data_IF_096623297377
#
_entry.id   IF_096623297377
#
_cell.length_a   1.000
_cell.length_b   1.000
_cell.length_c   1.000
_cell.angle_alpha   90.00
_cell.angle_beta   90.00
_cell.angle_gamma   90.00
#
_symmetry.space_group_name_H-M   'P 1'
#
loop_
_entity.id
_entity.type
_entity.pdbx_description
1 polymer ?
#
# COMPACT_ATOMS: atom_id res chain seq x y z
N UNK A 1 -5.57 -2.77 -1.86
CA UNK A 1 -5.05 -3.71 -2.83
C UNK A 1 -3.90 -3.92 -3.60
N UNK A 2 -3.01 -2.70 -4.55
CA UNK A 2 -2.34 -2.74 -5.04
C UNK A 2 -0.77 -2.81 -4.02
N UNK A 3 -0.58 -2.66 -2.80
CA UNK A 3 0.35 -2.55 -2.21
C UNK A 3 0.80 -4.46 -1.54
N UNK A 4 -0.84 -5.02 -1.14
CA UNK A 4 -0.93 -6.20 -0.92
C UNK A 4 -0.55 -7.29 -2.17
N UNK A 5 -0.56 -6.65 -3.95
CA UNK A 5 -0.57 -7.40 -5.02
C UNK A 5 0.98 -7.81 -4.96
N UNK A 6 1.52 -6.43 -4.41
CA UNK A 6 3.09 -6.30 -4.41
C UNK A 6 3.69 -7.05 -3.45
N UNK A 7 3.09 -6.64 -2.03
CA UNK A 7 3.69 -7.64 -1.10
C UNK A 7 3.28 -9.22 -1.16
N UNK A 8 2.22 -9.45 -2.11
CA UNK A 8 1.98 -11.10 -2.44
C UNK A 8 3.52 -11.90 -3.10
N UNK A 9 3.60 -10.70 -4.06
CA UNK A 9 4.68 -11.61 -4.94
C UNK A 9 6.09 -11.31 -4.83
N UNK A 10 6.63 -10.23 -3.78
CA UNK A 10 7.83 -10.48 -2.88
C UNK A 10 7.99 -11.63 -2.19
N UNK A 11 6.67 -12.19 -1.61
CA UNK A 11 6.50 -13.24 -0.06
C UNK A 11 4.94 -13.65 -0.25
N UNK A 12 4.96 -14.74 -1.06
CA UNK A 12 3.50 -15.65 -0.95
C UNK A 12 3.47 -16.10 0.33
N UNK A 13 2.78 -16.40 0.91
CA UNK A 13 2.54 -17.18 2.22
C UNK A 13 3.50 -16.76 3.36
N UNK A 14 3.83 -15.48 3.11
CA UNK A 14 4.16 -14.90 4.44
C UNK A 14 3.39 -14.41 5.71
N UNK A 15 4.52 -14.00 6.73
CA UNK A 15 3.79 -13.64 8.38
C UNK A 15 2.19 -12.34 7.72
N UNK A 16 1.45 -12.60 8.54
CA UNK A 16 -0.15 -11.41 8.13
C UNK A 16 0.36 -10.51 8.80
N UNK A 17 1.38 -10.11 9.69
CA UNK A 17 2.13 -9.18 10.05
C UNK A 17 2.68 -8.20 8.51
N UNK A 18 3.45 -8.73 8.11
CA UNK A 18 4.19 -8.00 6.80
C UNK A 18 2.76 -7.51 5.93
N UNK A 19 1.85 -8.42 5.35
CA UNK A 19 1.08 -8.00 4.77
C UNK A 19 0.13 -6.50 5.93
N UNK A 20 0.23 -6.82 6.94
CA UNK A 20 -0.68 -5.54 7.64
C UNK A 20 0.15 -4.31 7.81
N UNK A 21 1.25 -4.06 7.63
CA UNK A 21 2.63 -3.43 7.59
C UNK A 21 2.33 -3.13 6.01
N UNK A 22 2.24 -3.63 5.29
CA UNK A 22 2.06 -3.30 4.02
C UNK A 22 0.76 -2.50 3.48
N UNK A 23 -0.03 -2.40 4.40
CA UNK A 23 -1.76 -1.36 4.42
C UNK A 23 -1.54 -0.52 5.59
N UNK A 24 -0.91 -0.32 6.21
CA UNK A 24 -1.02 -0.01 8.03
C UNK A 24 -1.31 1.75 7.47
N UNK A 25 0.13 2.32 6.82
CA UNK A 25 0.23 3.77 6.76
C UNK A 25 -0.79 4.14 6.11
N UNK A 26 -1.86 3.59 5.34
CA UNK A 26 -3.13 4.30 4.71
C UNK A 26 -3.88 4.17 5.62
N UNK A 27 -4.08 3.72 6.96
CA UNK A 27 -4.69 3.75 8.31
C UNK A 27 -4.82 5.28 9.00
N UNK A 28 -3.62 6.04 8.65
CA UNK A 28 -4.09 7.34 9.40
C UNK A 28 -4.69 8.40 8.45
N UNK A 29 -5.57 8.86 9.43
CA UNK A 29 -6.82 9.99 9.31
C UNK A 29 -6.72 10.89 8.18
N UNK A 30 -5.97 11.71 8.19
CA UNK A 30 -5.80 12.74 7.76
C UNK A 30 -4.74 13.09 6.48
N UNK A 31 -4.95 13.71 5.61
CA UNK A 31 -3.91 13.85 4.54
C UNK A 31 -2.58 14.52 5.21
N UNK A 32 -2.68 15.57 5.98
CA UNK A 32 -1.51 15.86 6.62
C UNK A 32 -0.40 15.16 7.33
N UNK A 33 -1.14 14.33 7.78
CA UNK A 33 -0.67 13.70 9.20
C UNK A 33 -0.04 12.05 8.10
N UNK A 34 -0.95 11.97 7.25
CA UNK A 34 -0.27 11.14 5.75
C UNK A 34 0.69 11.68 5.40
N UNK A 35 0.82 12.66 4.53
CA UNK A 35 1.81 13.34 4.09
C UNK A 35 3.14 13.22 5.00
N UNK A 36 3.48 13.29 6.33
CA UNK A 36 4.21 13.16 7.12
C UNK A 36 4.91 11.59 7.49
N UNK A 37 3.40 10.78 7.32
CA UNK A 37 3.68 9.52 7.66
C UNK A 37 4.62 8.57 6.44
N UNK A 38 4.00 9.23 5.53
CA UNK A 38 4.95 8.70 3.96
C UNK A 38 6.07 9.52 3.56
N UNK A 39 6.59 10.18 4.04
CA UNK A 39 7.80 11.44 3.89
C UNK A 39 7.61 12.30 2.60
N UNK A 40 6.38 12.53 2.17
CA UNK A 40 6.10 13.51 1.44
C UNK A 40 6.49 15.17 1.91
N UNK A 41 6.84 15.34 3.27
CA UNK A 41 7.18 16.85 3.55
C UNK A 41 8.57 17.22 3.44
N UNK A 42 9.24 16.00 3.58
CA UNK A 42 10.67 15.43 4.08
C UNK A 42 11.41 15.98 2.48
N UNK A 43 12.47 16.66 2.35
CA UNK A 43 13.14 16.74 0.79
C UNK A 43 13.52 15.31 0.45
N UNK A 44 14.62 14.66 1.06
CA UNK A 44 14.94 13.73 0.56
C UNK A 44 14.33 12.59 1.23
N UNK A 45 13.28 12.42 0.40
CA UNK A 45 12.66 10.66 1.05
C UNK A 45 13.21 9.39 0.68
N UNK A 46 14.21 8.96 -0.14
CA UNK A 46 15.05 8.12 -0.18
C UNK A 46 15.99 8.27 1.21
N UNK A 47 16.19 8.82 1.48
CA UNK A 47 17.31 8.87 2.70
C UNK A 47 16.47 8.23 3.87
N UNK A 48 15.53 8.67 3.99
CA UNK A 48 14.56 8.56 5.35
C UNK A 48 13.82 7.17 5.13
N UNK A 49 13.79 6.30 3.71
CA UNK A 49 13.49 5.35 3.73
C UNK A 49 14.88 4.07 3.66
N UNK A 50 16.33 5.15 3.73
CA UNK A 50 17.26 4.06 3.73
C UNK A 50 17.00 3.87 5.63
N UNK A 51 16.96 4.70 6.25
CA UNK A 51 16.86 4.67 7.53
C UNK A 51 16.00 3.90 8.07
N UNK A 52 15.05 4.21 7.56
CA UNK A 52 13.75 3.09 8.17
C UNK A 52 14.30 1.42 7.69
N UNK A 53 14.43 1.48 6.37
CA UNK A 53 15.18 -0.04 5.93
C UNK A 53 16.51 -0.56 7.24
N UNK A 54 17.48 0.29 7.72
CA UNK A 54 18.20 -0.24 8.56
C UNK A 54 17.81 -0.58 10.07
N UNK A 55 16.17 0.17 10.36
CA UNK A 55 15.49 0.16 11.54
C UNK A 55 14.62 -1.18 11.68
N UNK A 56 14.00 -1.39 10.40
CA UNK A 56 13.44 -2.56 10.26
C UNK A 56 14.05 -3.72 10.26
N UNK A 57 13.31 -4.60 11.21
CA UNK A 57 13.66 -5.67 12.11
C UNK A 57 12.60 -6.72 12.00
N UNK A 58 11.81 -6.58 11.86
CA UNK A 58 10.47 -7.47 11.65
C UNK A 58 9.23 -7.26 10.74
N UNK A 59 8.46 -8.25 10.82
CA UNK A 59 7.52 -8.70 9.65
C UNK A 59 6.99 -7.62 9.42
N UNK A 60 6.37 -7.41 10.50
CA UNK A 60 5.43 -5.79 10.11
C UNK A 60 6.42 -4.14 9.67
N UNK A 61 7.33 -4.24 10.33
CA UNK A 61 8.30 -3.20 9.38
C UNK A 61 8.87 -3.13 8.29
N UNK A 62 9.18 -4.32 7.92
CA UNK A 62 9.15 -4.73 6.47
C UNK A 62 8.35 -4.16 5.96
N UNK A 63 6.84 -4.85 5.90
CA UNK A 63 5.81 -4.44 5.50
C UNK A 63 5.22 -3.11 5.63
N UNK A 64 5.61 -2.20 6.34
CA UNK A 64 5.55 -0.50 6.16
C UNK A 64 6.73 0.13 5.27
N UNK A 65 7.79 -0.50 5.28
CA UNK A 65 9.17 -0.21 4.45
C UNK A 65 8.66 -0.58 2.78
N UNK A 66 8.06 -1.38 2.86
CA UNK A 66 7.26 -1.91 1.45
C UNK A 66 6.12 -0.93 0.85
N UNK A 67 5.12 -1.10 1.55
CA UNK A 67 4.24 0.20 1.63
C UNK A 67 4.80 1.48 1.33
N UNK A 68 6.09 2.47 1.82
CA UNK A 68 6.21 3.84 1.71
C UNK A 68 6.94 3.45 0.74
N UNK A 69 8.42 2.54 0.13
CA UNK A 69 8.48 2.63 -0.78
C UNK A 69 7.46 2.45 -2.48
N UNK A 70 6.60 1.95 -2.38
CA UNK A 70 5.42 1.59 -3.58
C UNK A 70 5.13 3.49 -3.65
N UNK A 71 4.45 3.46 -2.63
CA UNK A 71 4.07 5.36 -2.34
C UNK A 71 5.33 5.95 -2.83
N UNK A 72 6.67 6.15 -2.95
CA UNK A 72 7.62 7.00 -3.36
C UNK A 72 7.93 6.62 -5.24
N UNK A 73 7.71 5.31 -5.43
CA UNK A 73 7.98 5.08 -6.98
C UNK A 73 6.04 5.19 -7.59
N UNK A 74 5.43 5.44 -6.93
CA UNK A 74 3.96 5.77 -7.45
C UNK A 74 3.84 7.19 -7.71
N UNK A 75 4.12 8.30 -6.52
CA UNK A 75 4.31 9.75 -6.20
C UNK A 75 5.52 9.95 -7.48
N UNK A 76 6.25 9.43 -8.18
CA UNK A 76 7.16 10.07 -8.71
C UNK A 76 6.85 9.80 -9.82
N UNK A 77 5.61 9.35 -10.51
CA UNK A 77 5.61 8.54 -11.88
C UNK A 77 3.88 8.96 -11.82
N UNK A 78 3.12 8.22 -11.33
CA UNK A 78 2.10 7.96 -11.28
C UNK A 78 1.15 9.30 -11.18
N UNK A 79 1.27 9.08 -9.77
CA UNK A 79 0.45 10.49 -9.09
C UNK A 79 0.84 11.73 -9.95
N UNK A 80 1.91 12.26 -10.28
CA UNK A 80 2.19 12.96 -10.85
C UNK A 80 1.75 13.26 -12.11
N UNK A 81 1.74 12.45 -12.76
CA UNK A 81 1.46 12.54 -14.32
C UNK A 81 -0.51 12.48 -14.45
N UNK A 82 -0.83 11.92 -13.27
CA UNK A 82 -2.60 11.87 -13.25
C UNK A 82 -2.46 13.44 -13.05
N UNK A 83 -2.10 14.21 -12.01
CA UNK A 83 -2.03 15.52 -11.49
C UNK A 83 -2.13 16.71 -12.56
N UNK A 84 -1.13 15.99 -13.51
CA UNK A 84 -0.50 17.00 -14.62
C UNK A 84 -1.46 17.19 -15.96
N UNK A 85 -2.24 15.69 -16.14
CA UNK A 85 -2.97 15.48 -17.30
C UNK A 85 -4.16 15.42 -16.82
N UNK A 86 -5.00 15.83 -15.55
CA UNK A 86 -6.34 15.99 -15.53
C UNK A 86 -6.36 17.21 -14.66
N UNK A 87 -6.75 18.08 -15.22
CA UNK A 87 -7.45 19.61 -14.59
C UNK A 87 -8.41 19.93 -14.81
N UNK A 88 -9.47 19.17 -14.38
CA UNK A 88 -11.14 19.32 -14.06
C UNK A 88 -11.05 19.28 -12.30
N UNK A 89 -12.24 19.91 -11.79
CA UNK A 89 -12.36 20.51 -10.36
C UNK A 89 -12.75 19.17 -9.88
N UNK A 90 -12.02 18.71 -8.85
CA UNK A 90 -12.10 17.56 -7.83
C UNK A 90 -11.40 16.09 -8.31
N UNK A 91 -10.94 16.53 -9.82
CA UNK A 91 -9.32 15.00 -10.00
C UNK A 91 -8.86 14.28 -8.97
N UNK A 92 -8.53 14.93 -8.13
CA UNK A 92 -7.88 14.03 -6.72
C UNK A 92 -9.17 13.05 -6.13
N UNK A 93 -10.49 13.53 -6.59
CA UNK A 93 -11.44 12.10 -6.27
C UNK A 93 -11.69 11.25 -7.29
N UNK A 94 -11.64 11.82 -8.78
CA UNK A 94 -11.49 10.87 -9.38
C UNK A 94 -10.32 9.69 -9.56
N UNK A 95 -9.30 10.47 -9.51
CA UNK A 95 -8.05 9.68 -9.26
C UNK A 95 -8.12 8.91 -8.37
N UNK A 96 -8.70 9.11 -6.65
CA UNK A 96 -9.01 7.87 -5.60
C UNK A 96 -9.77 6.96 -6.05
N UNK A 97 -11.21 7.53 -7.16
CA UNK A 97 -11.89 6.09 -7.60
C UNK A 97 -11.29 5.27 -8.59
N UNK A 98 -10.26 5.56 -9.53
CA UNK A 98 -9.64 5.13 -10.49
C UNK A 98 -8.52 4.19 -9.52
N UNK A 99 -7.95 4.10 -8.13
CA UNK A 99 -7.08 3.32 -7.72
C UNK A 99 -8.21 2.59 -6.78
N UNK A 100 -9.38 3.31 -6.19
CA UNK A 100 -10.21 2.32 -5.88
C UNK A 100 -10.90 1.30 -6.88
N UNK A 101 -11.15 1.61 -8.13
CA UNK A 101 -11.36 0.28 -9.41
C UNK A 101 -10.39 -0.34 -9.27
N UNK A 102 -9.35 0.07 -9.62
CA UNK A 102 -7.84 -1.05 -9.43
C UNK A 102 -8.23 -1.89 -8.51
N UNK A 103 -7.88 -1.69 -7.47
CA UNK A 103 -8.11 -2.03 -6.19
C UNK A 103 -9.68 -3.07 -5.83
N UNK A 104 -10.51 -2.82 -6.35
CA UNK A 104 -11.39 -3.64 -6.23
C UNK A 104 -11.45 -5.08 -7.31
N UNK A 105 -10.70 -4.34 -8.75
CA UNK A 105 -10.40 -5.33 -9.36
C UNK A 105 -9.55 -6.61 -9.02
N UNK A 106 -8.63 -6.17 -8.55
CA UNK A 106 -7.23 -6.74 -7.85
C UNK A 106 -8.27 -7.89 -7.16
N UNK A 107 -8.58 -7.81 -5.63
CA UNK A 107 -9.62 -8.50 -4.83
C UNK A 107 -10.80 -9.50 -5.65
N UNK A 108 -10.81 -8.74 -6.73
CA UNK A 108 -12.16 -10.50 -7.33
C UNK A 108 -11.71 -10.84 -8.68
N UNK A 109 -10.23 -10.86 -8.73
CA UNK A 109 -9.32 -11.14 -10.10
C UNK A 109 -8.36 -12.23 -9.26
N UNK A 110 -7.54 -12.09 -8.20
CA UNK A 110 -6.81 -12.64 -7.74
C UNK A 110 -7.38 -14.14 -6.65
N UNK A 111 -6.79 -14.93 -6.69
CA UNK A 111 -7.67 -16.29 -6.09
C UNK A 111 -7.03 -16.04 -4.54
N UNK A 112 -6.10 -15.85 -4.10
CA UNK A 112 -5.12 -14.96 -2.51
C UNK A 112 -5.71 -14.12 -2.19
N UNK A 113 -6.72 -13.13 -2.77
CA UNK A 113 -6.80 -12.45 -2.09
C UNK A 113 -7.85 -11.89 -1.18
N UNK A 114 -8.41 -13.11 -0.93
CA UNK A 114 -9.61 -13.40 0.48
C UNK A 114 -8.98 -13.94 1.23
N UNK A 115 -8.05 -14.67 0.91
CA UNK A 115 -7.15 -15.72 2.38
C UNK A 115 -6.62 -14.71 2.80
N UNK A 116 -5.81 -13.85 1.81
CA UNK A 116 -4.85 -12.77 2.51
C UNK A 116 -5.88 -11.32 3.71
N UNK A 117 -6.50 -11.51 3.24
CA UNK A 117 -7.56 -10.32 4.12
C UNK A 117 -8.15 -11.16 5.21
N UNK A 118 -8.72 -12.39 5.42
CA UNK A 118 -8.79 -13.27 6.39
C UNK A 118 -7.92 -13.48 6.98
N UNK A 119 -6.13 -14.12 7.02
CA UNK A 119 -5.53 -13.91 7.59
C UNK A 119 -5.35 -12.44 8.41
N UNK A 120 -5.00 -11.33 7.81
CA UNK A 120 -5.10 -10.30 8.51
C UNK A 120 -5.77 -9.82 9.73
N UNK A 121 -7.19 -10.34 8.81
CA UNK A 121 -8.31 -9.97 10.52
C UNK A 121 -8.07 -10.79 11.24
N UNK A 122 -7.90 -12.08 11.19
CA UNK A 122 -7.65 -12.84 12.00
C UNK A 122 -6.35 -12.71 13.24
N UNK A 123 -5.30 -11.59 12.66
CA UNK A 123 -4.36 -11.08 13.86
C UNK A 123 -4.60 -10.63 15.04
N UNK A 124 -4.25 -11.30 16.19
CA UNK A 124 -4.38 -10.71 17.46
C UNK A 124 -3.90 -9.38 17.18
N UNK A 125 -4.66 -8.01 17.59
CA UNK A 125 -4.51 -6.42 17.68
C UNK A 125 -3.22 -5.86 18.59
N UNK A 126 -3.06 -6.98 19.94
CA UNK A 126 -2.08 -6.57 20.21
C UNK A 126 -0.36 -7.15 19.81
N UNK A 127 -0.61 -8.02 18.40
CA UNK A 127 0.43 -8.19 17.64
C UNK A 127 0.85 -7.28 16.39
N UNK A 128 0.05 -6.31 16.10
CA UNK A 128 0.44 -5.31 15.36
C UNK A 128 1.89 -4.79 15.87
N UNK A 129 2.97 -4.04 15.17
CA UNK A 129 3.15 -3.20 15.10
C UNK A 129 3.02 -1.74 15.37
N UNK A 130 3.81 -1.07 15.77
CA UNK A 130 3.94 0.82 15.92
C UNK A 130 3.65 1.26 14.85
N UNK A 131 2.48 1.69 14.80
CA UNK A 131 2.52 3.02 13.12
C UNK A 131 2.12 4.30 13.80
N UNK A 132 3.18 5.52 13.09
CA UNK A 132 3.13 6.75 13.66
C UNK A 132 1.42 7.05 13.65
N UNK A 133 0.85 7.44 14.58
CA UNK A 133 -0.43 8.51 14.43
C UNK A 133 -1.61 7.78 14.16
N UNK A 134 -1.66 6.22 14.51
CA UNK A 134 -2.40 5.31 14.39
C UNK A 134 -2.48 4.26 15.40
N UNK A 135 -3.43 3.92 16.00
CA UNK A 135 -3.85 2.82 17.20
C UNK A 135 -4.10 1.68 16.52
N UNK A 136 -3.55 0.64 17.49
CA UNK A 136 -4.19 -0.59 17.20
C UNK A 136 -5.66 -1.21 16.97
N UNK A 137 -6.06 -0.15 17.63
CA UNK A 137 -8.14 -0.49 17.45
C UNK A 137 -8.39 0.14 15.72
N UNK A 138 -7.47 1.58 15.75
CA UNK A 138 -7.96 2.26 14.27
C UNK A 138 -6.89 1.36 13.25
N UNK A 139 -6.20 0.41 13.50
CA UNK A 139 -5.60 -0.37 12.38
C UNK A 139 -6.81 -1.77 12.03
N UNK A 140 -7.45 -2.20 13.26
CA UNK A 140 -8.26 -3.20 12.99
C UNK A 140 -9.43 -2.51 12.43
N UNK A 141 -10.01 -1.66 12.82
CA UNK A 141 -11.27 -1.10 12.28
C UNK A 141 -10.44 -0.37 10.65
N UNK A 142 -10.08 0.31 10.38
CA UNK A 142 -9.38 0.00 9.10
C UNK A 142 -9.28 -1.24 8.25
N UNK A 143 -8.39 -2.63 8.91
CA UNK A 143 -8.89 -3.53 7.94
C UNK A 143 -9.80 -3.92 7.85
N UNK A 144 -10.60 -4.09 8.81
CA UNK A 144 -11.92 -4.55 8.78
C UNK A 144 -13.27 -3.90 7.78
N UNK A 145 -13.18 -2.52 7.79
CA UNK A 145 -13.41 -1.34 6.37
C UNK A 145 -13.35 -1.91 5.30
N UNK A 146 -11.94 -1.97 5.10
CA UNK A 146 -11.43 -1.98 3.64
C UNK A 146 -11.76 -3.33 3.33
N UNK A 147 -11.74 -4.76 3.82
CA UNK A 147 -12.14 -5.81 3.42
C UNK A 147 -13.38 -5.87 3.34
N UNK A 148 -14.15 -5.29 4.45
CA UNK A 148 -15.93 -5.06 3.52
C UNK A 148 -16.25 -4.30 2.39
N UNK A 149 -15.64 -3.66 2.21
CA UNK A 149 -15.25 -2.89 0.74
C UNK A 149 -15.17 -3.27 -0.10
N UNK A 150 -14.33 -3.77 0.01
CA UNK A 150 -13.15 -4.95 -1.22
C UNK A 150 -14.34 -5.89 -1.99
N UNK A 151 -14.94 -6.93 -0.15
CA UNK A 151 -15.86 -7.87 -0.65
C UNK A 151 -17.20 -7.50 -1.19
N UNK A 152 -18.09 -6.37 -1.05
CA UNK A 152 -19.10 -5.98 -0.92
C UNK A 152 -19.25 -4.72 -2.89
N UNK A 153 -17.74 -4.77 -3.16
CA UNK A 153 -17.79 -4.04 -4.58
C UNK A 153 -16.92 -4.33 -5.64
N UNK A 154 -17.67 -5.60 -6.49
CA UNK A 154 -17.03 -5.90 -7.91
C UNK A 154 -17.78 -4.69 -8.88
N UNK A 155 -17.11 -3.39 -9.11
CA UNK A 155 -17.05 -2.56 -9.92
C UNK A 155 -16.43 -2.59 -10.82
N UNK A 156 -15.51 -3.62 -11.29
CA UNK A 156 -15.10 -3.59 -12.55
C UNK A 156 -13.57 -2.47 -12.70
N UNK A 157 -12.65 -3.14 -13.62
CA UNK A 157 -11.18 -2.44 -13.85
C UNK A 157 -11.38 -0.92 -13.93
N UNK A 158 -10.09 -0.47 -13.37
CA UNK A 158 -10.14 0.93 -13.68
C UNK A 158 -9.49 1.52 -15.22
N UNK A 159 -10.05 2.51 -16.23
CA UNK A 159 -9.47 2.90 -17.19
C UNK A 159 -8.38 3.32 -17.37
N UNK A 160 -7.69 4.22 -16.39
CA UNK A 160 -6.90 4.93 -15.87
C UNK A 160 -5.31 3.66 -15.32
N UNK A 161 -5.69 2.79 -14.35
CA UNK A 161 -4.67 1.44 -13.70
C UNK A 161 -5.40 0.84 -14.42
N UNK A 162 -5.25 0.01 -15.90
CA UNK A 162 -5.92 -1.35 -16.14
C UNK A 162 -5.11 -2.18 -15.64
N UNK A 163 -5.26 -3.59 -15.68
CA UNK A 163 -4.92 -4.74 -14.70
C UNK A 163 -3.46 -4.41 -15.58
N UNK A 164 -3.35 -4.74 -16.58
CA UNK A 164 -2.12 -4.63 -17.03
C UNK A 164 -0.98 -3.94 -16.64
N UNK A 165 -1.14 -1.95 -16.39
CA UNK A 165 -0.32 -1.36 -16.32
C UNK A 165 0.02 -1.46 -14.62
N UNK A 166 -1.18 -2.32 -13.96
CA UNK A 166 -1.00 -2.16 -12.30
C UNK A 166 0.01 -3.92 -12.08
N UNK A 167 -0.22 -4.96 -13.21
CA UNK A 167 0.67 -6.10 -13.15
C UNK A 167 2.33 -5.45 -13.51
N UNK A 168 2.20 -4.69 -14.68
CA UNK A 168 3.45 -4.07 -15.05
C UNK A 168 4.34 -3.21 -13.67
N UNK A 169 3.89 -2.51 -13.12
CA UNK A 169 4.27 -1.91 -12.10
C UNK A 169 4.61 -2.55 -11.26
N UNK A 170 3.87 -3.56 -10.72
CA UNK A 170 3.79 -4.07 -9.08
C UNK A 170 5.10 -5.07 -9.65
N UNK A 171 5.12 -5.50 -10.55
CA UNK A 171 6.14 -6.26 -10.99
C UNK A 171 7.45 -5.61 -11.05
N UNK A 172 7.73 -4.62 -11.52
CA UNK A 172 8.88 -3.49 -11.35
C UNK A 172 9.32 -3.03 -10.19
N UNK A 173 8.42 -3.02 -9.53
CA UNK A 173 8.39 -2.65 -8.15
C UNK A 173 8.93 -3.49 -7.14
N UNK A 174 8.19 -4.62 -7.36
CA UNK A 174 9.18 -5.90 -6.70
C UNK A 174 10.74 -6.21 -6.76
N UNK A 175 10.98 -6.02 -8.16
CA UNK A 175 12.19 -5.94 -8.49
C UNK A 175 13.53 -5.17 -8.14
N UNK A 176 12.89 -3.45 -8.47
CA UNK A 176 13.51 -2.66 -7.72
C UNK A 176 13.57 -2.66 -6.22
N UNK A 177 12.17 -3.53 -5.42
CA UNK A 177 12.40 -2.99 -3.93
C UNK A 177 13.26 -4.36 -3.39
N UNK A 178 13.51 -5.13 -4.05
CA UNK A 178 14.36 -6.61 -3.82
C UNK A 178 15.99 -5.69 -4.06
N UNK A 179 16.61 -5.69 -5.05
CA UNK A 179 17.49 -4.72 -5.30
C UNK A 179 17.90 -3.62 -4.75
N UNK A 180 16.92 -2.85 -3.82
CA UNK A 180 17.23 -1.94 -3.32
C UNK A 180 17.61 -2.26 -2.42
N UNK A 181 16.54 -2.46 -1.39
CA UNK A 181 16.53 -3.01 0.02
C UNK A 181 17.96 -3.80 -0.11
N UNK A 182 18.50 -5.10 -1.07
CA UNK A 182 19.81 -5.47 -0.76
C UNK A 182 20.89 -5.01 -0.72
N UNK A 183 20.57 -3.90 -1.17
CA UNK A 183 21.81 -2.84 -1.04
C UNK A 183 22.08 -2.11 -0.10
N UNK A 184 21.32 -1.90 1.17
CA UNK A 184 21.28 -1.54 2.13
C UNK A 184 21.89 -2.26 3.69
N UNK A 185 22.80 -1.92 3.58
CA UNK A 185 23.36 -3.19 5.17
C UNK A 185 23.16 -2.51 6.27
#
# INVERSE_FOLDING_TARGET
>A
MIHLLTAYKLFADTDPLFYIGAIVPDAVATREEKDITHFRTIQNRENELINLAKSSKKSFDEGILLHLYLDWLWDERTFCTYAETHKEENWFYSYRREIALASAFIYHNERWSEDVWQKMLSCPKDTYGTTPGVSDGEVAEFLNRNYIWHKDNNIGPSVVYPPEFVEEFTNNATEKFMVWRSSIN
#
